data_IF_702460539829
#
_entry.id   IF_702460539829
#
_cell.length_a   1.000
_cell.length_b   1.000
_cell.length_c   1.000
_cell.angle_alpha   90.00
_cell.angle_beta   90.00
_cell.angle_gamma   90.00
#
_symmetry.space_group_name_H-M   'P 1'
#
loop_
_entity.id
_entity.type
_entity.pdbx_description
1 polymer ?
#
# COMPACT_ATOMS: atom_id res chain seq x y z
N UNK A 1 0.04 -1.26 -6.55
CA UNK A 1 1.45 -1.19 -6.95
C UNK A 1 2.29 -1.96 -6.30
N UNK A 2 3.05 -3.04 -6.49
CA UNK A 2 3.82 -3.50 -6.04
C UNK A 2 5.23 -3.23 -5.42
N UNK A 3 5.38 -3.31 -4.26
CA UNK A 3 6.91 -2.12 -4.09
C UNK A 3 7.16 -3.31 -2.38
N UNK A 4 8.68 -3.09 -2.27
CA UNK A 4 9.27 -3.38 -0.88
C UNK A 4 8.95 -2.70 -0.43
N UNK A 5 7.85 -1.75 0.21
CA UNK A 5 7.71 -1.16 1.41
C UNK A 5 7.87 -0.03 1.71
N UNK A 6 8.63 0.84 1.00
CA UNK A 6 9.54 2.19 1.13
C UNK A 6 8.62 3.14 1.51
N UNK A 7 8.76 3.96 2.30
CA UNK A 7 8.71 5.34 2.65
C UNK A 7 7.69 6.25 1.66
N UNK A 8 8.25 6.82 1.26
CA UNK A 8 7.57 7.69 -0.25
C UNK A 8 6.86 7.18 -1.41
N UNK A 9 7.53 6.08 -2.00
CA UNK A 9 6.26 5.01 -2.64
C UNK A 9 5.28 4.58 -2.36
N UNK A 10 5.15 4.20 -1.05
CA UNK A 10 3.37 3.69 -0.29
C UNK A 10 2.61 5.05 -0.37
N UNK A 11 3.60 6.04 -0.06
CA UNK A 11 2.64 7.29 -0.07
C UNK A 11 1.92 7.85 -1.01
N UNK A 12 3.27 7.62 -2.01
CA UNK A 12 2.65 8.45 -3.74
C UNK A 12 1.40 7.27 -3.71
N UNK A 13 1.81 5.80 -3.89
CA UNK A 13 0.78 5.23 -4.38
C UNK A 13 -0.72 5.23 -3.65
N UNK A 14 -0.84 5.40 -1.89
CA UNK A 14 -1.67 6.04 -1.10
C UNK A 14 -2.93 6.77 -1.75
N UNK A 15 -1.47 8.35 -2.05
CA UNK A 15 -1.82 9.74 -2.68
C UNK A 15 -2.63 9.48 -3.95
N UNK A 16 -2.47 8.26 -4.66
CA UNK A 16 -3.08 8.36 -5.64
C UNK A 16 -4.45 6.97 -5.58
N UNK A 17 -5.02 6.59 -4.21
CA UNK A 17 -5.97 6.14 -4.26
C UNK A 17 -5.38 4.56 -4.67
N UNK A 18 -4.29 3.68 -5.21
CA UNK A 18 -4.22 3.26 -5.37
C UNK A 18 -3.15 1.96 -3.88
N UNK A 19 -4.24 0.81 -4.34
CA UNK A 19 -3.81 -0.03 -3.14
C UNK A 19 -2.39 -0.89 -3.81
N UNK A 20 -1.33 -1.49 -2.27
CA UNK A 20 -0.36 -1.49 -2.18
C UNK A 20 -0.06 -2.88 -1.86
N UNK A 21 0.73 -4.22 -2.80
CA UNK A 21 1.50 -5.21 -2.64
C UNK A 21 2.66 -4.56 -1.81
N UNK A 22 2.99 -5.26 -0.66
CA UNK A 22 4.29 -5.15 0.33
C UNK A 22 4.97 -6.03 -0.20
N UNK A 23 6.62 -5.94 -0.46
CA UNK A 23 7.36 -7.16 0.04
C UNK A 23 8.77 -6.73 1.02
N UNK A 24 8.53 -6.82 2.04
CA UNK A 24 9.52 -6.33 2.72
C UNK A 24 10.77 -6.93 2.72
N UNK A 25 11.81 -6.46 2.41
CA UNK A 25 13.59 -6.35 2.27
C UNK A 25 14.27 -6.47 3.36
N UNK A 26 13.57 -5.25 4.28
CA UNK A 26 14.67 -4.96 5.42
C UNK A 26 14.04 -3.28 5.97
N UNK A 27 15.08 -2.85 6.84
CA UNK A 27 14.97 -1.92 7.68
C UNK A 27 13.44 -1.65 7.64
N UNK A 28 12.75 -0.29 8.18
CA UNK A 28 11.43 0.03 8.50
C UNK A 28 10.31 -0.65 7.39
N UNK A 29 10.86 -1.14 6.36
CA UNK A 29 9.33 -1.68 5.17
C UNK A 29 8.42 -2.54 6.04
N UNK A 30 9.44 -3.28 7.15
CA UNK A 30 8.07 -3.74 7.63
C UNK A 30 6.90 -3.23 8.29
N UNK A 31 7.29 -2.27 9.17
CA UNK A 31 6.57 -1.36 9.64
C UNK A 31 5.71 -0.39 8.82
N UNK A 32 6.16 0.00 8.11
CA UNK A 32 5.57 0.43 6.74
C UNK A 32 4.22 -0.66 6.17
N UNK A 33 4.55 -1.60 5.64
CA UNK A 33 3.64 -2.59 4.91
C UNK A 33 3.10 -3.40 6.27
N UNK A 34 3.11 -2.75 7.59
CA UNK A 34 2.09 -3.43 8.98
C UNK A 34 0.91 -2.49 8.63
N UNK A 35 1.24 -1.09 8.54
CA UNK A 35 0.09 -0.16 8.66
C UNK A 35 -0.62 0.32 7.37
N UNK A 36 0.00 -0.57 5.76
CA UNK A 36 -1.00 -0.74 4.66
C UNK A 36 -1.96 -1.38 5.15
N UNK A 37 -1.17 -2.80 5.78
CA UNK A 37 -2.05 -3.75 6.20
C UNK A 37 -2.80 -3.52 7.20
N UNK A 38 -3.06 -2.92 8.06
CA UNK A 38 -3.83 -2.65 9.34
C UNK A 38 -4.92 -1.44 8.50
N UNK A 39 -4.31 -0.88 7.90
CA UNK A 39 -5.58 0.43 7.35
C UNK A 39 -6.56 -0.54 6.06
N UNK A 40 -6.55 -1.28 5.67
CA UNK A 40 -7.16 -2.47 4.86
C UNK A 40 -6.62 -2.08 3.55
N UNK A 41 -5.71 -1.46 3.23
CA UNK A 41 -5.24 -0.31 1.71
C UNK A 41 -4.29 -0.86 1.30
N UNK A 42 -3.87 -2.24 1.40
CA UNK A 42 -3.29 -3.65 0.54
C UNK A 42 -2.74 -4.64 1.55
N UNK A 43 -1.79 -5.47 0.98
CA UNK A 43 -1.27 -6.62 1.45
C UNK A 43 0.24 -6.62 1.52
N UNK A 44 0.66 -7.74 2.42
CA UNK A 44 2.26 -7.71 2.72
C UNK A 44 2.48 -9.20 2.29
N UNK A 45 3.64 -9.71 1.73
CA UNK A 45 3.63 -10.86 1.19
C UNK A 45 5.31 -11.40 1.63
N UNK A 46 6.01 -12.02 1.96
CA UNK A 46 7.44 -12.01 2.24
C UNK A 46 7.80 -11.74 1.24
N UNK A 47 9.32 -11.38 0.98
CA UNK A 47 10.42 -10.94 0.17
C UNK A 47 10.60 -12.04 -1.00
N UNK A 48 11.11 -13.29 -0.36
CA UNK A 48 10.97 -14.85 -1.01
C UNK A 48 9.75 -15.48 -1.23
N UNK A 49 8.73 -15.08 -1.34
CA UNK A 49 7.12 -15.15 -2.10
C UNK A 49 7.66 -15.77 -3.43
N UNK A 50 6.52 -17.03 -3.35
CA UNK A 50 6.47 -17.67 -4.73
C UNK A 50 6.17 -17.06 -5.79
N UNK A 51 6.29 -17.32 -6.55
CA UNK A 51 5.46 -16.76 -8.27
C UNK A 51 3.75 -16.65 -8.21
N UNK A 52 3.21 -18.10 -7.29
CA UNK A 52 2.14 -18.33 -7.16
C UNK A 52 1.83 -17.25 -6.21
N UNK A 53 2.36 -17.11 -5.25
CA UNK A 53 1.61 -16.12 -3.84
C UNK A 53 1.72 -14.89 -4.30
N UNK A 54 2.38 -14.34 -5.36
CA UNK A 54 2.23 -13.24 -5.49
C UNK A 54 1.07 -12.80 -6.50
N UNK A 55 1.04 -13.98 -7.24
CA UNK A 55 -0.21 -14.35 -8.20
C UNK A 55 -1.76 -14.34 -7.33
N UNK A 56 -1.84 -14.49 -6.54
CA UNK A 56 -2.60 -14.80 -5.44
C UNK A 56 -3.01 -13.64 -5.04
N UNK A 57 -2.12 -12.90 -3.92
CA UNK A 57 -2.22 -11.48 -3.91
C UNK A 57 -2.50 -10.41 -4.77
N UNK A 58 -2.22 -10.46 -5.85
CA UNK A 58 -2.29 -9.79 -7.04
C UNK A 58 -3.94 -9.87 -7.06
N UNK A 59 -4.23 -11.00 -7.40
CA UNK A 59 -5.79 -11.11 -7.85
C UNK A 59 -6.14 -10.77 -6.98
N UNK A 60 -5.98 -11.23 -5.38
CA UNK A 60 -7.08 -10.56 -4.63
C UNK A 60 -7.15 -9.02 -4.06
N UNK A 61 -6.09 -8.40 -4.38
CA UNK A 61 -6.23 -6.50 -4.69
C UNK A 61 -6.38 -6.30 -5.78
N UNK A 62 -6.58 -6.75 -6.95
CA UNK A 62 -7.36 -6.85 -8.10
C UNK A 62 -9.09 -6.90 -8.44
N UNK A 63 -9.19 -8.22 -7.53
CA UNK A 63 -10.58 -8.42 -7.29
C UNK A 63 -11.48 -8.28 -6.23
N UNK A 64 -11.30 -7.69 -5.07
CA UNK A 64 -11.58 -7.04 -4.45
C UNK A 64 -11.41 -5.24 -4.09
N UNK A 65 -12.82 -4.47 -4.34
CA UNK A 65 -12.60 -3.76 -4.40
C UNK A 65 -12.61 -3.09 -2.84
N UNK A 66 -13.09 -3.56 -1.88
CA UNK A 66 -12.46 -3.46 -0.45
C UNK A 66 -10.97 -2.51 -0.20
N UNK A 67 -9.93 -2.91 -1.23
CA UNK A 67 -8.67 -2.41 -1.06
C UNK A 67 -8.84 -1.05 -1.80
N UNK A 68 -9.30 -0.49 -2.32
CA UNK A 68 -9.18 0.72 -3.25
C UNK A 68 -9.73 1.99 -2.41
N UNK A 69 -11.16 1.28 -1.93
CA UNK A 69 -12.39 1.76 -1.08
C UNK A 69 -11.48 2.33 0.05
N UNK A 70 -10.86 1.21 1.20
CA UNK A 70 -9.75 1.61 1.96
C UNK A 70 -8.79 2.49 1.70
N UNK A 71 -8.18 2.66 0.27
CA UNK A 71 -7.12 3.75 0.04
C UNK A 71 -7.69 5.08 -0.37
N UNK A 72 -9.17 5.06 -0.70
CA UNK A 72 -9.44 6.50 -0.98
C UNK A 72 -9.52 7.54 0.23
N UNK A 73 -9.82 7.12 1.60
CA UNK A 73 -9.84 8.53 2.64
C UNK A 73 -8.65 8.35 2.90
N UNK A 74 -6.87 8.10 2.77
CA UNK A 74 -5.90 7.80 2.50
C UNK A 74 -5.70 9.01 1.93
N UNK A 75 -6.02 8.81 0.40
CA UNK A 75 -5.48 9.88 -0.57
C UNK A 75 -6.31 10.76 0.16
N UNK A 76 -7.54 11.17 0.22
CA UNK A 76 -8.61 12.36 0.47
C UNK A 76 -7.50 13.31 1.75
N UNK A 77 -7.05 12.80 3.13
CA UNK A 77 -6.27 13.10 3.85
C UNK A 77 -5.15 13.80 3.25
N UNK A 78 -4.09 12.77 2.72
CA UNK A 78 -2.97 13.36 1.83
C UNK A 78 -3.44 14.81 1.54
N UNK A 79 -4.44 14.90 0.89
CA UNK A 79 -4.57 15.72 -0.97
C UNK A 79 -4.79 16.78 0.38
N UNK A 80 -5.48 16.84 1.56
CA UNK A 80 -5.86 17.89 2.85
C UNK A 80 -4.32 18.47 2.98
N UNK A 81 -3.49 17.54 3.97
CA UNK A 81 -2.55 17.75 4.38
C UNK A 81 -1.48 18.62 3.71
N UNK A 82 -1.22 18.13 2.35
CA UNK A 82 -0.34 19.05 1.19
C UNK A 82 -1.20 20.52 0.86
N UNK A 83 -2.51 20.66 0.78
CA UNK A 83 -3.18 21.99 0.99
C UNK A 83 -2.68 23.00 1.78
N UNK A 84 -2.89 22.54 3.22
CA UNK A 84 -2.53 23.00 4.30
C UNK A 84 -0.87 23.46 4.46
N UNK A 85 0.13 22.64 4.17
CA UNK A 85 1.60 22.61 3.94
C UNK A 85 1.82 24.23 2.99
N UNK A 86 1.13 24.38 1.75
CA UNK A 86 0.97 25.65 0.70
C UNK A 86 0.47 26.38 0.86
N UNK A 87 -0.63 26.70 2.39
CA UNK A 87 -1.27 28.01 2.53
C UNK A 87 -0.41 28.75 3.89
#
# INVERSE_FOLDING_TARGET
MITHGGHGTVLTALASGVPVLCMPMGRDQGDVAARVVWRGAGLAIPARAKPDAVRQAVQRILGDPHFREAAAPIAAALARDVNEDAA
#
